data_IF_608493408162
#
_entry.id   IF_608493408162
#
_cell.length_a   1.000
_cell.length_b   1.000
_cell.length_c   1.000
_cell.angle_alpha   90.00
_cell.angle_beta   90.00
_cell.angle_gamma   90.00
#
_symmetry.space_group_name_H-M   'P 1'
#
loop_
_entity.id
_entity.type
_entity.pdbx_description
1 polymer ?
#
# COMPACT_ATOMS: atom_id res chain seq x y z
N UNK A 1 -32.61 36.23 58.77
CA UNK A 1 -31.83 35.53 57.44
C UNK A 1 -31.63 37.39 57.00
N UNK A 2 -30.25 37.14 56.72
CA UNK A 2 -30.12 37.38 55.33
C UNK A 2 -28.94 36.22 55.08
N UNK A 3 -29.20 35.27 53.96
CA UNK A 3 -27.51 34.05 53.57
C UNK A 3 -26.19 34.66 53.51
N UNK A 4 -25.39 34.28 54.39
CA UNK A 4 -23.94 33.85 53.99
C UNK A 4 -23.51 33.65 52.86
N UNK A 5 -22.41 34.37 52.11
CA UNK A 5 -22.15 33.54 50.46
C UNK A 5 -20.79 32.35 51.27
N UNK A 6 -21.00 31.40 49.97
CA UNK A 6 -20.32 29.78 50.40
C UNK A 6 -19.03 30.83 49.65
N UNK A 7 -18.31 30.64 50.32
CA UNK A 7 -16.55 30.32 49.78
C UNK A 7 -16.28 28.86 48.73
N UNK A 8 -16.56 28.93 47.18
CA UNK A 8 -16.40 28.11 46.94
C UNK A 8 -14.84 27.78 46.97
N UNK A 9 -13.75 26.64 47.24
CA UNK A 9 -12.67 26.81 47.28
C UNK A 9 -12.12 26.34 46.21
N UNK A 10 -11.44 26.97 45.29
CA UNK A 10 -11.26 26.27 43.46
C UNK A 10 -10.02 25.67 43.87
N UNK A 11 -10.36 24.17 44.08
CA UNK A 11 -9.49 23.01 44.50
C UNK A 11 -8.51 22.75 42.88
N UNK A 12 -7.74 23.40 42.81
CA UNK A 12 -7.38 23.21 41.29
C UNK A 12 -6.38 21.33 41.82
N UNK A 13 -6.75 20.76 40.99
CA UNK A 13 -5.97 19.27 40.69
C UNK A 13 -4.70 20.01 39.96
N UNK A 14 -3.36 19.91 40.40
CA UNK A 14 -2.65 19.66 39.45
C UNK A 14 -2.56 18.47 39.63
N UNK A 15 -2.84 17.41 38.63
CA UNK A 15 -2.39 16.50 38.13
C UNK A 15 -1.37 16.20 37.78
N UNK A 16 0.14 16.05 38.32
CA UNK A 16 1.37 15.91 37.66
C UNK A 16 1.10 14.88 36.46
N UNK A 17 1.50 15.02 35.60
CA UNK A 17 1.15 14.30 34.19
C UNK A 17 2.29 12.94 34.57
N UNK A 18 2.48 12.01 35.42
CA UNK A 18 2.85 10.86 35.27
C UNK A 18 3.52 10.32 33.71
N UNK A 19 4.25 10.57 33.32
CA UNK A 19 4.66 10.34 31.90
C UNK A 19 4.29 8.30 31.97
N UNK A 20 3.89 8.40 31.21
CA UNK A 20 3.26 6.56 30.95
C UNK A 20 4.88 6.01 30.36
N UNK A 21 5.06 4.61 31.44
CA UNK A 21 6.09 4.08 30.82
C UNK A 21 6.64 4.38 29.77
N UNK A 22 7.60 4.17 29.42
CA UNK A 22 8.26 4.55 28.35
C UNK A 22 7.71 3.07 27.59
N UNK A 23 7.12 3.23 26.11
CA UNK A 23 6.94 1.90 25.48
C UNK A 23 7.95 1.07 25.10
N UNK A 24 7.69 -0.32 25.30
CA UNK A 24 8.91 -0.94 24.74
C UNK A 24 9.60 -0.39 23.24
N UNK A 25 10.57 -0.11 22.70
CA UNK A 25 10.93 -0.21 21.66
C UNK A 25 12.15 -0.95 20.81
N UNK A 26 12.14 -1.48 19.85
CA UNK A 26 12.94 -2.34 19.04
C UNK A 26 14.07 -1.40 18.71
N UNK A 27 14.87 -1.89 18.39
CA UNK A 27 16.20 -1.76 17.51
C UNK A 27 16.05 -1.77 16.19
N UNK A 28 16.22 -0.91 15.20
CA UNK A 28 15.85 -1.03 13.94
C UNK A 28 16.99 -0.26 13.28
N UNK A 29 17.11 -1.11 12.10
CA UNK A 29 18.65 -0.30 11.15
C UNK A 29 18.34 1.11 10.01
N UNK A 30 18.80 1.73 10.57
CA UNK A 30 18.36 2.98 9.88
C UNK A 30 19.16 3.76 8.64
N UNK A 31 20.86 3.35 8.56
CA UNK A 31 21.28 3.20 7.64
C UNK A 31 22.08 2.18 6.63
N UNK A 32 22.08 2.13 5.53
CA UNK A 32 23.08 1.22 4.61
C UNK A 32 24.54 2.45 4.62
N UNK A 33 25.09 1.76 5.17
CA UNK A 33 26.59 2.76 5.37
C UNK A 33 26.88 3.05 3.99
N UNK A 34 26.95 4.65 3.54
CA UNK A 34 27.22 5.28 2.36
C UNK A 34 27.82 4.15 1.35
N UNK A 35 27.52 3.72 0.29
CA UNK A 35 27.74 3.20 -0.97
C UNK A 35 28.82 4.29 -1.67
N UNK A 36 29.90 4.69 -0.98
CA UNK A 36 31.01 5.40 -1.19
C UNK A 36 31.75 5.07 -0.12
N UNK A 37 32.77 4.73 -0.17
CA UNK A 37 34.35 4.95 0.11
C UNK A 37 35.50 3.18 0.47
N UNK A 38 34.99 2.65 0.39
CA UNK A 38 35.42 1.09 1.06
C UNK A 38 34.56 0.16 0.13
N UNK A 39 35.22 -0.78 -0.74
CA UNK A 39 34.86 -2.28 -0.74
C UNK A 39 34.29 -3.29 0.06
N UNK A 40 34.47 -2.25 1.57
CA UNK A 40 34.03 -3.07 2.71
C UNK A 40 32.83 -2.94 3.10
N UNK A 41 32.08 -3.94 3.73
CA UNK A 41 30.73 -4.74 4.23
C UNK A 41 29.88 -3.50 5.06
N UNK A 42 28.51 -3.15 3.99
CA UNK A 42 27.72 -1.95 4.93
C UNK A 42 27.92 -1.44 6.22
N UNK A 43 27.99 -0.55 6.42
CA UNK A 43 28.11 -0.35 8.04
C UNK A 43 26.65 0.01 8.25
N UNK A 44 25.92 -0.49 9.35
CA UNK A 44 24.46 -0.31 8.69
C UNK A 44 24.44 0.65 10.42
N UNK A 45 23.84 1.81 10.32
CA UNK A 45 23.80 2.29 11.98
C UNK A 45 22.03 1.51 12.73
N UNK A 46 22.00 1.53 14.06
CA UNK A 46 21.36 1.09 14.42
C UNK A 46 20.28 2.18 15.46
N UNK A 47 19.36 2.23 15.89
CA UNK A 47 18.27 3.31 16.30
C UNK A 47 17.36 2.73 16.93
N UNK A 48 17.36 3.23 18.80
CA UNK A 48 16.08 2.68 19.43
C UNK A 48 15.18 4.00 20.13
N UNK A 49 14.64 4.14 20.14
CA UNK A 49 13.40 5.12 20.91
C UNK A 49 14.45 6.82 20.84
N UNK A 50 14.52 6.85 19.90
CA UNK A 50 15.08 8.35 19.42
C UNK A 50 16.53 8.89 19.37
N UNK A 51 17.52 7.49 19.80
CA UNK A 51 18.83 7.45 19.78
C UNK A 51 19.64 6.11 19.37
N UNK A 52 20.45 6.96 18.71
CA UNK A 52 21.38 5.82 17.84
C UNK A 52 21.90 4.88 18.77
N UNK A 53 21.97 3.66 18.48
CA UNK A 53 22.90 2.50 19.26
C UNK A 53 23.86 1.52 18.28
N UNK A 54 24.56 0.53 18.84
CA UNK A 54 25.14 -0.68 18.64
C UNK A 54 24.04 -1.61 17.73
N UNK A 55 24.44 -2.31 16.65
CA UNK A 55 23.88 -3.14 16.36
C UNK A 55 24.13 -4.55 16.56
N UNK A 56 22.84 -5.14 17.02
CA UNK A 56 23.03 -6.52 17.18
C UNK A 56 23.95 -6.93 16.97
N UNK A 57 24.99 -8.32 17.37
CA UNK A 57 25.96 -9.02 16.60
C UNK A 57 25.63 -10.27 16.04
N UNK A 58 23.93 -10.49 15.92
CA UNK A 58 23.37 -11.94 15.29
C UNK A 58 22.21 -11.21 14.90
N UNK A 59 22.07 -10.99 13.04
CA UNK A 59 21.31 -10.93 12.58
C UNK A 59 19.85 -12.10 12.42
N UNK A 60 20.79 -13.18 11.74
CA UNK A 60 19.98 -14.65 10.68
C UNK A 60 20.92 -15.78 11.67
N UNK A 61 21.61 -15.85 13.11
CA UNK A 61 22.20 -17.34 13.45
C UNK A 61 22.90 -17.97 11.94
N UNK A 62 23.41 -17.43 10.84
CA UNK A 62 24.45 -17.12 10.19
C UNK A 62 23.78 -18.25 8.84
N UNK A 63 22.57 -18.20 8.89
CA UNK A 63 21.44 -19.21 7.99
C UNK A 63 20.88 -18.48 6.62
N UNK A 64 20.89 -18.64 5.69
CA UNK A 64 20.25 -18.09 3.99
C UNK A 64 19.12 -19.29 3.79
N UNK A 65 18.12 -18.46 4.60
CA UNK A 65 16.79 -18.90 3.74
C UNK A 65 15.99 -19.72 4.95
N UNK A 66 16.56 -20.33 6.44
CA UNK A 66 16.69 -21.44 6.88
C UNK A 66 15.29 -20.38 7.73
N UNK A 67 14.16 -20.67 8.41
CA UNK A 67 13.07 -19.96 9.36
C UNK A 67 11.97 -19.19 8.79
N UNK A 68 11.77 -19.75 7.34
CA UNK A 68 10.96 -19.12 6.47
C UNK A 68 9.66 -20.26 6.57
N UNK A 69 8.21 -20.03 7.41
CA UNK A 69 7.42 -20.61 7.14
C UNK A 69 6.52 -21.06 5.95
N UNK A 70 5.79 -22.04 5.60
CA UNK A 70 5.16 -22.06 4.63
C UNK A 70 4.19 -21.19 4.16
N UNK A 71 3.95 -19.95 4.89
CA UNK A 71 3.02 -19.27 4.50
C UNK A 71 3.87 -18.17 4.40
N UNK A 72 4.74 -17.87 4.55
CA UNK A 72 5.82 -16.64 4.17
C UNK A 72 6.42 -15.94 5.73
N UNK A 73 6.22 -16.59 6.61
CA UNK A 73 6.20 -15.59 7.95
C UNK A 73 7.66 -16.20 8.57
N UNK A 74 8.52 -15.43 9.26
CA UNK A 74 9.91 -15.57 9.46
C UNK A 74 9.64 -15.97 10.84
N UNK A 75 11.06 -16.83 11.14
CA UNK A 75 11.71 -17.35 12.50
C UNK A 75 12.60 -16.45 12.63
N UNK A 76 12.34 -14.95 13.26
CA UNK A 76 13.31 -14.20 13.73
C UNK A 76 13.80 -14.46 14.77
N UNK A 77 15.29 -14.43 15.43
CA UNK A 77 15.90 -14.45 17.01
C UNK A 77 15.34 -13.10 17.68
N UNK A 78 15.46 -12.53 19.20
CA UNK A 78 15.23 -11.36 19.25
C UNK A 78 16.30 -10.38 19.17
N UNK A 79 17.53 -10.76 18.55
CA UNK A 79 18.70 -9.90 18.83
C UNK A 79 18.18 -9.45 16.57
N UNK A 80 17.54 -9.83 16.12
CA UNK A 80 17.18 -9.64 14.59
C UNK A 80 16.79 -8.31 14.53
N UNK A 81 17.05 -7.33 13.43
CA UNK A 81 16.79 -5.92 13.19
C UNK A 81 16.40 -5.77 12.05
N UNK A 82 15.06 -5.63 12.01
CA UNK A 82 14.49 -4.96 11.13
C UNK A 82 14.84 -3.36 10.20
N UNK A 83 14.25 -3.29 9.31
CA UNK A 83 14.58 -2.16 8.74
C UNK A 83 13.61 -1.06 8.66
N UNK A 84 14.55 0.16 9.16
CA UNK A 84 13.45 1.76 8.78
C UNK A 84 13.94 2.78 8.28
N UNK A 85 13.64 3.40 7.19
CA UNK A 85 13.80 4.52 6.99
C UNK A 85 13.43 5.70 7.47
N UNK A 86 13.89 6.45 7.99
CA UNK A 86 13.89 7.45 9.02
C UNK A 86 12.82 8.37 8.27
N UNK A 87 13.36 8.74 7.14
CA UNK A 87 12.83 9.99 5.91
C UNK A 87 11.77 9.70 5.47
N UNK A 88 11.32 8.35 5.67
CA UNK A 88 10.12 7.69 5.00
C UNK A 88 9.36 8.04 6.75
N UNK A 89 9.91 7.16 7.32
CA UNK A 89 8.96 6.92 8.47
C UNK A 89 8.17 8.50 9.18
N UNK A 90 9.24 9.80 9.38
CA UNK A 90 8.67 11.44 9.00
C UNK A 90 7.98 11.05 8.28
N UNK A 91 8.03 11.21 7.09
CA UNK A 91 6.80 11.15 5.97
C UNK A 91 5.44 10.39 6.27
N UNK A 92 5.83 9.59 6.58
CA UNK A 92 4.26 8.70 7.11
C UNK A 92 3.59 9.17 8.37
N UNK A 93 4.27 9.67 9.57
CA UNK A 93 4.02 10.39 10.07
C UNK A 93 2.96 11.50 9.83
N UNK A 94 3.70 12.51 9.32
CA UNK A 94 2.86 13.83 8.80
C UNK A 94 1.70 13.46 7.39
N UNK A 95 2.01 12.56 7.06
CA UNK A 95 0.59 12.23 6.15
C UNK A 95 -0.32 11.58 6.49
N UNK A 96 -0.14 10.56 7.63
CA UNK A 96 -0.90 9.51 8.53
C UNK A 96 -1.23 10.74 10.02
N UNK A 97 -1.28 12.03 9.75
CA UNK A 97 -1.54 12.80 10.62
C UNK A 97 -2.95 12.70 11.43
N UNK A 98 -3.24 11.97 12.85
CA UNK A 98 -4.70 12.38 13.38
C UNK A 98 -5.21 11.14 12.97
N UNK A 99 -4.84 9.52 12.11
CA UNK A 99 -5.63 8.96 11.35
C UNK A 99 -5.00 7.81 12.99
N UNK A 100 -5.82 6.18 12.36
CA UNK A 100 -5.68 5.36 12.65
C UNK A 100 -4.87 4.23 11.61
N UNK A 101 -4.15 3.49 12.24
CA UNK A 101 -3.05 2.50 11.25
C UNK A 101 -3.41 1.26 11.88
N UNK A 102 -3.38 0.48 10.84
CA UNK A 102 -3.44 -1.41 10.67
C UNK A 102 -2.33 -1.33 10.19
N UNK A 103 -0.87 -1.52 11.11
CA UNK A 103 0.68 -2.41 9.79
C UNK A 103 0.38 -3.54 9.81
N UNK A 104 0.73 -4.25 8.75
CA UNK A 104 0.85 -5.87 8.31
C UNK A 104 2.76 -6.19 8.14
N UNK A 105 2.64 -7.24 8.51
CA UNK A 105 4.47 -7.16 8.24
C UNK A 105 4.99 -6.79 8.82
N UNK A 106 4.74 -6.09 10.27
CA UNK A 106 5.38 -4.71 10.97
C UNK A 106 7.02 -5.23 11.52
N UNK A 107 7.31 -6.99 11.37
CA UNK A 107 8.60 -7.50 11.96
C UNK A 107 8.05 -7.65 13.61
N UNK A 108 9.59 -6.94 14.26
CA UNK A 108 9.57 -6.36 15.68
C UNK A 108 8.97 -4.83 15.64
N UNK A 109 8.28 -3.96 14.47
CA UNK A 109 7.74 -3.20 15.17
C UNK A 109 8.28 -1.91 15.09
N UNK A 110 8.93 -1.54 13.95
CA UNK A 110 10.25 -0.25 13.71
C UNK A 110 9.24 1.02 13.11
N UNK A 111 8.52 0.23 12.19
CA UNK A 111 7.95 1.76 11.80
C UNK A 111 6.43 1.75 13.11
N UNK A 112 5.76 0.74 13.19
CA UNK A 112 4.90 0.92 14.43
C UNK A 112 5.37 1.53 15.92
N UNK A 113 6.51 1.56 16.41
CA UNK A 113 7.13 2.43 17.51
C UNK A 113 7.52 3.48 17.31
N UNK A 114 7.99 3.99 15.95
CA UNK A 114 8.66 5.57 15.57
C UNK A 114 6.77 5.96 15.47
N UNK A 115 5.96 6.04 14.70
CA UNK A 115 4.54 6.27 14.47
C UNK A 115 3.82 6.70 15.42
N UNK A 116 3.83 5.64 16.58
CA UNK A 116 3.49 5.70 18.28
C UNK A 116 4.09 7.02 18.72
N UNK A 117 5.45 6.80 18.68
CA UNK A 117 6.18 7.69 19.77
C UNK A 117 5.52 9.67 18.67
N UNK A 118 5.32 9.38 17.41
CA UNK A 118 4.70 10.87 16.60
C UNK A 118 3.30 11.07 17.00
N UNK A 119 2.86 10.11 17.94
CA UNK A 119 0.80 10.29 18.47
C UNK A 119 0.09 10.02 17.53
N UNK A 120 0.17 8.74 16.49
CA UNK A 120 0.11 8.05 15.50
C UNK A 120 -0.96 6.73 16.33
N UNK A 121 -2.18 6.65 16.11
CA UNK A 121 -2.86 4.88 16.72
C UNK A 121 -2.54 3.66 15.89
N UNK A 122 -1.36 2.78 16.31
CA UNK A 122 -1.00 2.09 15.40
C UNK A 122 -1.31 0.81 15.89
N UNK A 123 -2.03 -0.01 15.39
CA UNK A 123 -1.96 -1.44 15.52
C UNK A 123 -1.17 -2.07 14.32
N UNK A 124 -0.24 -3.06 15.11
CA UNK A 124 0.25 -4.05 14.37
C UNK A 124 0.79 -5.35 14.63
N UNK A 125 0.54 -5.90 13.32
CA UNK A 125 0.25 -7.37 13.59
C UNK A 125 1.60 -8.08 12.35
N UNK A 126 2.04 -9.36 12.58
CA UNK A 126 3.15 -10.15 11.94
C UNK A 126 2.80 -11.87 12.47
N UNK A 127 3.58 -12.52 11.39
CA UNK A 127 3.09 -13.70 11.31
C UNK A 127 4.01 -14.60 12.03
N UNK A 128 4.98 -13.89 12.56
CA UNK A 128 6.15 -14.48 13.21
C UNK A 128 5.34 -15.00 14.78
N UNK A 129 5.95 -16.15 14.92
CA UNK A 129 5.49 -17.34 16.05
C UNK A 129 6.11 -16.63 17.43
N UNK A 130 5.10 -15.87 18.17
CA UNK A 130 5.67 -15.68 19.55
C UNK A 130 6.17 -14.07 19.71
N UNK A 131 5.98 -13.11 18.33
CA UNK A 131 6.49 -11.79 18.06
C UNK A 131 5.52 -10.84 19.15
N UNK A 132 4.13 -11.39 20.05
CA UNK A 132 3.96 -10.74 21.11
C UNK A 132 4.48 -10.56 22.42
N UNK A 133 5.08 -11.79 22.83
CA UNK A 133 5.92 -11.73 23.71
C UNK A 133 7.37 -11.20 23.00
N UNK A 134 7.97 -11.06 22.11
CA UNK A 134 9.36 -11.00 21.71
C UNK A 134 9.12 -9.61 21.76
N UNK A 135 8.13 -8.88 21.63
CA UNK A 135 7.93 -7.03 21.31
C UNK A 135 7.46 -6.63 22.52
N UNK A 136 6.75 -7.21 23.75
CA UNK A 136 6.13 -6.80 24.83
C UNK A 136 4.87 -6.26 24.31
N UNK A 137 4.11 -6.66 23.48
CA UNK A 137 3.10 -6.27 22.88
C UNK A 137 3.00 -5.43 21.98
N UNK A 138 4.00 -5.15 21.33
CA UNK A 138 4.06 -3.61 20.50
C UNK A 138 3.17 -4.29 19.41
N UNK A 139 3.52 -5.81 18.53
CA UNK A 139 3.80 -6.18 17.58
C UNK A 139 2.27 -7.49 18.12
N UNK A 140 1.15 -7.76 17.22
CA UNK A 140 0.62 -9.39 17.51
C UNK A 140 0.94 -9.80 16.61
N UNK A 141 0.53 -11.69 17.04
CA UNK A 141 0.48 -12.68 15.88
C UNK A 141 -0.34 -12.49 15.19
N UNK A 142 -0.15 -12.42 13.93
CA UNK A 142 -2.02 -12.73 12.97
C UNK A 142 -1.15 -13.35 11.47
N UNK A 143 -1.28 -14.13 11.15
CA UNK A 143 -1.40 -14.97 9.77
C UNK A 143 -2.04 -14.15 8.86
N UNK A 144 -1.11 -13.24 8.31
CA UNK A 144 -1.91 -12.55 6.76
C UNK A 144 -2.33 -13.62 5.12
N UNK A 145 -2.22 -14.82 5.72
CA UNK A 145 -2.91 -15.89 5.04
C UNK A 145 -4.04 -16.45 5.03
N UNK A 146 -4.37 -16.14 6.35
CA UNK A 146 -5.79 -16.55 6.80
C UNK A 146 -7.03 -15.40 6.94
N UNK A 147 -8.35 -15.91 6.83
CA UNK A 147 -9.10 -14.25 7.11
C UNK A 147 -8.94 -14.08 8.45
N UNK A 148 -8.65 -12.64 8.60
CA UNK A 148 -8.50 -12.07 9.87
C UNK A 148 -9.81 -11.21 10.25
N UNK A 149 -9.79 -11.49 11.73
CA UNK A 149 -10.70 -10.61 12.27
C UNK A 149 -10.49 -9.45 13.18
N UNK A 150 -10.05 -8.79 12.42
CA UNK A 150 -9.22 -8.01 13.35
C UNK A 150 -9.91 -6.03 13.38
N UNK A 151 -10.04 -5.58 14.43
CA UNK A 151 -10.39 -3.41 14.05
C UNK A 151 -9.68 -3.06 12.96
N UNK A 152 -10.73 -2.68 11.83
CA UNK A 152 -10.32 -1.30 10.86
C UNK A 152 -9.60 -0.34 11.71
N UNK A 153 -8.65 0.01 10.76
CA UNK A 153 -8.17 1.50 11.04
C UNK A 153 -8.74 2.13 9.82
N UNK A 154 -8.27 3.84 10.03
CA UNK A 154 -7.85 4.73 8.93
C UNK A 154 -7.16 3.88 7.39
N UNK A 155 -5.82 3.98 7.86
CA UNK A 155 -5.07 3.38 6.95
C UNK A 155 -4.48 2.11 7.53
N UNK A 156 -4.45 1.35 6.25
CA UNK A 156 -2.89 -0.17 6.25
C UNK A 156 -1.89 0.43 5.86
N UNK A 157 -0.57 0.10 6.37
CA UNK A 157 0.54 0.33 6.04
C UNK A 157 1.28 -1.39 5.81
N UNK A 158 1.87 -1.12 4.55
CA UNK A 158 2.21 -3.16 4.63
C UNK A 158 4.06 -2.65 3.81
N UNK A 159 5.08 -2.64 4.66
CA UNK A 159 6.61 -2.18 3.92
C UNK A 159 6.93 -3.52 3.69
N UNK A 160 7.50 -3.91 2.52
CA UNK A 160 7.71 -5.36 1.76
C UNK A 160 7.69 -6.48 2.86
N UNK A 161 6.12 -6.75 2.47
CA UNK A 161 5.50 -8.37 3.03
C UNK A 161 5.10 -8.69 1.71
N UNK A 162 4.31 -8.27 1.05
CA UNK A 162 3.41 -9.33 0.19
C UNK A 162 4.15 -10.17 -0.92
N UNK A 163 5.80 -9.73 -1.01
CA UNK A 163 6.84 -10.63 -1.59
C UNK A 163 7.02 -12.07 -1.15
N UNK A 164 7.28 -12.23 0.25
CA UNK A 164 6.96 -12.96 1.14
C UNK A 164 5.98 -14.07 1.49
N UNK A 165 5.11 -13.46 1.48
CA UNK A 165 3.57 -14.16 0.95
C UNK A 165 3.30 -14.68 -0.06
N UNK A 166 3.67 -16.42 -0.30
CA UNK A 166 3.41 -17.40 -1.17
C UNK A 166 1.63 -16.60 -2.49
N UNK A 167 2.30 -17.04 -3.77
CA UNK A 167 1.24 -16.26 -4.75
C UNK A 167 -0.18 -17.01 -4.38
N UNK A 168 -0.28 -18.47 -3.89
CA UNK A 168 -1.85 -18.85 -3.45
C UNK A 168 -2.70 -17.96 -2.41
N UNK A 169 -1.21 -17.30 -1.44
CA UNK A 169 -2.00 -16.39 -0.45
C UNK A 169 -2.33 -14.97 -0.71
N UNK A 170 -1.94 -14.53 -1.85
CA UNK A 170 -2.03 -13.20 -2.68
C UNK A 170 -2.98 -12.49 -2.42
N UNK A 171 -4.32 -12.96 -2.83
CA UNK A 171 -5.79 -12.98 -3.24
C UNK A 171 -6.12 -12.62 -1.08
N UNK A 172 -5.80 -13.35 -0.38
CA UNK A 172 -6.23 -13.06 1.09
C UNK A 172 -5.45 -12.08 1.99
N UNK A 173 -4.29 -12.13 1.43
CA UNK A 173 -3.33 -10.86 1.74
C UNK A 173 -4.21 -9.75 1.71
N UNK A 174 -4.77 -9.52 0.14
CA UNK A 174 -5.28 -8.36 -0.11
C UNK A 174 -6.74 -7.91 0.32
N UNK A 175 -7.20 -8.89 1.06
CA UNK A 175 -8.68 -9.04 1.33
C UNK A 175 -8.81 -8.42 2.96
N UNK A 176 -7.27 -8.82 3.47
CA UNK A 176 -7.27 -8.57 5.03
C UNK A 176 -6.72 -6.41 4.85
N UNK A 177 -6.20 -6.60 3.68
CA UNK A 177 -5.86 -4.71 3.32
C UNK A 177 -6.78 -3.85 3.06
N UNK A 178 -7.87 -4.97 1.97
CA UNK A 178 -9.01 -4.29 2.14
C UNK A 178 -10.31 -4.20 3.27
N UNK A 179 -10.11 -5.08 4.09
CA UNK A 179 -11.26 -5.42 5.12
C UNK A 179 -10.68 -4.26 6.26
N UNK A 180 -9.55 -3.96 6.45
CA UNK A 180 -9.69 -3.70 7.47
C UNK A 180 -8.52 -1.68 7.42
N UNK A 181 -9.45 -1.83 6.44
CA UNK A 181 -9.15 -0.61 5.62
C UNK A 181 -10.34 0.61 5.92
N UNK A 182 -10.57 1.66 6.37
CA UNK A 182 -11.36 2.83 5.96
C UNK A 182 -11.23 3.87 4.78
N UNK A 183 -10.06 4.58 4.70
CA UNK A 183 -9.56 5.53 3.83
C UNK A 183 -8.64 5.26 2.92
N UNK A 184 -7.09 4.49 3.31
CA UNK A 184 -6.44 4.56 2.03
C UNK A 184 -5.46 2.93 2.86
N UNK A 185 -4.15 2.82 1.63
CA UNK A 185 -3.27 1.85 1.60
C UNK A 185 -1.65 2.45 1.54
N UNK A 186 -1.03 2.32 2.33
CA UNK A 186 0.33 2.40 1.90
C UNK A 186 1.36 1.52 1.95
N UNK A 187 1.77 1.03 0.80
CA UNK A 187 2.27 0.05 0.85
C UNK A 187 3.67 -0.30 -0.02
N UNK A 188 4.73 -0.88 0.27
CA UNK A 188 5.55 -1.08 -0.79
C UNK A 188 5.59 -3.00 -0.81
N UNK A 189 6.02 -3.32 -2.13
CA UNK A 189 5.85 -4.74 -2.56
C UNK A 189 7.19 -4.91 -3.42
N UNK A 190 7.77 -5.66 -3.44
CA UNK A 190 9.53 -5.74 -4.28
C UNK A 190 8.86 -6.30 -5.67
N UNK A 191 9.11 -5.43 -6.41
CA UNK A 191 9.56 -6.20 -8.08
C UNK A 191 10.52 -6.95 -8.59
N UNK A 192 11.32 -7.33 -7.58
CA UNK A 192 12.10 -8.10 -7.89
C UNK A 192 12.94 -9.60 -7.39
N UNK A 193 13.05 -10.09 -8.06
CA UNK A 193 13.36 -11.99 -7.09
C UNK A 193 14.83 -11.36 -6.55
N UNK A 194 15.47 -10.75 -6.61
CA UNK A 194 17.17 -10.68 -6.07
C UNK A 194 16.83 -10.71 -3.95
N UNK A 195 15.78 -10.61 -3.66
CA UNK A 195 15.81 -10.42 -2.17
C UNK A 195 15.70 -11.37 -1.64
N UNK A 196 15.87 -11.91 0.12
CA UNK A 196 15.87 -13.12 0.82
C UNK A 196 14.42 -13.31 1.20
N UNK A 197 14.09 -14.43 0.74
CA UNK A 197 12.75 -14.72 1.09
C UNK A 197 11.43 -14.34 -0.07
N UNK A 198 12.01 -13.78 -0.86
CA UNK A 198 11.16 -13.25 -2.37
C UNK A 198 10.65 -14.33 -3.08
N UNK A 199 9.26 -14.73 -2.45
CA UNK A 199 8.49 -16.14 -3.38
C UNK A 199 7.44 -15.67 -4.37
N UNK A 200 6.94 -13.94 -4.18
CA UNK A 200 6.00 -13.66 -4.69
C UNK A 200 5.99 -12.24 -5.57
N UNK A 201 7.21 -11.15 -5.95
CA UNK A 201 7.29 -10.50 -6.45
C UNK A 201 6.13 -10.18 -7.47
N UNK A 202 5.72 -8.60 -7.57
CA UNK A 202 4.99 -7.99 -8.38
C UNK A 202 5.63 -6.68 -8.97
N UNK A 203 5.52 -6.23 -10.35
CA UNK A 203 5.39 -5.05 -10.90
C UNK A 203 4.17 -4.35 -9.86
N UNK A 204 4.29 -2.98 -10.22
CA UNK A 204 3.98 -2.07 -9.88
C UNK A 204 2.45 -2.12 -10.49
N UNK A 205 2.25 -1.84 -11.41
CA UNK A 205 1.30 -2.33 -12.61
C UNK A 205 -0.01 -2.94 -11.99
N UNK A 206 0.45 -4.39 -11.80
CA UNK A 206 -0.05 -5.35 -10.86
C UNK A 206 -0.68 -5.00 -9.70
N UNK A 207 0.14 -4.10 -8.80
CA UNK A 207 -0.50 -3.97 -7.15
C UNK A 207 -1.45 -2.48 -7.50
N UNK A 208 -1.19 -1.76 -8.41
CA UNK A 208 -2.10 -1.06 -8.91
C UNK A 208 -3.42 -1.24 -9.47
N UNK A 209 -3.55 -2.50 -10.51
CA UNK A 209 -4.48 -2.88 -10.98
C UNK A 209 -4.82 -3.60 -9.90
N UNK A 210 -4.62 -4.39 -9.14
CA UNK A 210 -5.61 -4.99 -8.09
C UNK A 210 -6.49 -4.15 -7.00
N UNK A 211 -5.37 -3.40 -6.14
CA UNK A 211 -5.86 -1.75 -6.00
C UNK A 211 -7.59 -1.32 -6.62
N UNK A 212 -7.09 -0.73 -7.39
CA UNK A 212 -8.38 -0.71 -8.75
C UNK A 212 -9.28 -1.42 -8.53
N UNK A 213 -9.29 -2.95 -8.95
CA UNK A 213 -10.32 -3.76 -8.87
C UNK A 213 -11.28 -3.60 -7.49
N UNK A 214 -10.28 -3.16 -6.38
CA UNK A 214 -10.88 -3.50 -5.16
C UNK A 214 -11.81 -1.97 -4.66
N UNK A 215 -11.57 -0.99 -5.63
CA UNK A 215 -12.26 0.09 -5.43
C UNK A 215 -11.54 1.75 -4.65
N UNK A 216 -9.92 1.15 -5.35
CA UNK A 216 -9.12 2.42 -4.63
C UNK A 216 -8.67 3.09 -6.09
N UNK A 217 -8.31 4.20 -5.88
CA UNK A 217 -7.87 5.24 -6.35
C UNK A 217 -6.27 5.70 -6.36
N UNK A 218 -5.22 5.38 -6.93
CA UNK A 218 -3.73 5.74 -7.18
C UNK A 218 -3.24 6.78 -6.66
N UNK A 219 -2.97 7.34 -5.18
CA UNK A 219 -2.56 8.19 -5.19
C UNK A 219 -1.06 9.01 -4.83
N UNK A 220 -0.84 9.53 -6.28
CA UNK A 220 0.28 9.77 -6.73
C UNK A 220 0.94 10.96 -6.32
N UNK A 221 0.05 11.71 -6.21
CA UNK A 221 0.50 12.88 -4.86
C UNK A 221 1.54 12.59 -3.68
N UNK A 222 0.55 11.42 -3.05
CA UNK A 222 1.27 11.12 -1.18
C UNK A 222 2.59 9.97 -1.75
N UNK A 223 2.36 9.38 -2.84
CA UNK A 223 3.31 7.99 -2.95
C UNK A 223 4.94 9.81 -3.82
N UNK A 224 4.64 9.80 -4.06
CA UNK A 224 5.74 11.41 -4.88
C UNK A 224 6.60 11.52 -3.10
N UNK A 225 5.41 12.30 -2.53
CA UNK A 225 5.68 12.75 -1.13
C UNK A 225 6.53 11.64 -0.41
N UNK A 226 6.00 10.58 -0.22
CA UNK A 226 6.58 9.71 0.22
C UNK A 226 7.70 9.38 -0.09
N UNK A 227 8.18 8.93 -1.19
CA UNK A 227 9.02 8.86 -2.03
C UNK A 227 10.41 9.84 -1.75
N UNK A 228 9.60 10.93 -2.07
CA UNK A 228 11.21 12.11 -2.21
C UNK A 228 11.96 12.01 -0.57
N UNK A 229 11.12 11.70 0.44
CA UNK A 229 11.17 11.33 2.09
C UNK A 229 12.23 10.34 1.72
N UNK A 230 12.26 9.02 0.98
CA UNK A 230 13.17 7.90 1.10
C UNK A 230 15.10 8.03 1.56
N UNK A 231 14.94 8.21 2.74
CA UNK A 231 16.71 8.64 3.04
C UNK A 231 17.32 7.48 2.72
N UNK A 232 17.36 6.20 3.15
CA UNK A 232 18.13 5.19 2.89
C UNK A 232 18.24 4.06 2.05
N UNK A 233 16.65 3.68 2.05
CA UNK A 233 16.25 2.13 1.62
C UNK A 233 15.92 2.37 0.24
N UNK A 234 16.79 2.48 -1.04
CA UNK A 234 16.44 3.31 -2.21
C UNK A 234 15.33 2.30 -3.37
N UNK A 235 15.42 0.96 -2.95
CA UNK A 235 14.13 0.50 -3.38
C UNK A 235 12.64 0.77 -3.01
N UNK A 236 12.57 1.54 -1.69
CA UNK A 236 11.32 2.48 -1.78
C UNK A 236 10.50 3.65 -2.42
N UNK A 237 11.91 3.71 -3.21
CA UNK A 237 11.71 5.27 -4.21
C UNK A 237 10.98 4.60 -5.82
N UNK A 238 11.11 3.41 -5.68
CA UNK A 238 10.98 2.51 -6.83
C UNK A 238 9.45 1.72 -6.93
N UNK A 239 9.41 1.26 -5.22
CA UNK A 239 8.12 0.23 -4.75
C UNK A 239 7.05 0.88 -4.17
N UNK A 240 7.36 1.49 -3.43
CA UNK A 240 6.45 2.45 -2.06
C UNK A 240 5.15 3.09 -2.78
N UNK A 241 3.97 3.00 -2.80
CA UNK A 241 2.54 3.10 -3.06
C UNK A 241 1.76 3.71 -2.06
N UNK A 242 1.05 4.88 -2.79
CA UNK A 242 -0.18 5.46 -1.87
C UNK A 242 -1.53 4.90 -2.73
N UNK A 243 -2.60 4.78 -2.16
CA UNK A 243 -3.85 4.82 -2.40
C UNK A 243 -4.66 4.93 -1.17
N UNK A 244 -5.64 5.66 -2.15
CA UNK A 244 -7.25 6.17 -1.49
C UNK A 244 -8.26 5.30 -1.92
N UNK A 245 -8.97 4.79 -1.04
CA UNK A 245 -10.43 4.35 -0.48
C UNK A 245 -11.41 5.07 -1.27
N UNK A 246 -12.23 4.81 -2.62
CA UNK A 246 -13.11 5.64 -2.84
C UNK A 246 -14.75 4.78 -2.65
N UNK A 247 -15.41 6.02 -2.26
CA UNK A 247 -17.11 5.14 -2.17
C UNK A 247 -17.60 3.53 -3.01
N UNK A 248 -16.45 3.48 -4.56
CA UNK A 248 -17.09 1.99 -5.05
C UNK A 248 -16.45 0.86 -3.95
N UNK A 249 -15.35 1.26 -2.86
CA UNK A 249 -14.54 -0.11 -2.59
C UNK A 249 -15.90 -0.53 -1.40
N UNK A 250 -16.95 0.00 -1.07
CA UNK A 250 -17.89 0.09 -0.16
C UNK A 250 -18.57 -1.25 -0.92
N UNK A 251 -18.84 -1.17 -2.10
CA UNK A 251 -19.67 -2.02 -2.94
C UNK A 251 -19.19 -3.43 -3.46
N UNK A 252 -17.36 -3.18 -3.37
CA UNK A 252 -16.87 -4.51 -3.48
C UNK A 252 -17.33 -5.40 -3.04
N UNK A 253 -17.93 -6.61 -3.20
CA UNK A 253 -17.85 -8.02 -3.08
C UNK A 253 -16.77 -8.97 -3.55
N UNK A 254 -15.49 -9.34 -2.47
CA UNK A 254 -14.76 -9.75 -3.02
C UNK A 254 -15.24 -11.32 -3.65
N UNK A 255 -15.83 -12.03 -3.02
CA UNK A 255 -16.17 -13.40 -3.60
C UNK A 255 -16.84 -13.01 -4.90
N UNK A 256 -17.50 -12.13 -5.00
CA UNK A 256 -17.80 -11.79 -6.87
C UNK A 256 -16.37 -11.20 -7.85
N UNK A 257 -15.75 -10.67 -7.20
CA UNK A 257 -14.19 -9.76 -7.51
C UNK A 257 -13.19 -11.33 -7.98
N UNK A 258 -13.00 -12.02 -7.00
CA UNK A 258 -11.85 -13.15 -6.91
C UNK A 258 -12.63 -14.21 -8.35
N UNK A 259 -13.63 -14.40 -8.53
CA UNK A 259 -13.27 -15.63 -10.29
C UNK A 259 -13.08 -14.96 -10.92
N UNK A 260 -13.32 -13.69 -11.48
CA UNK A 260 -12.80 -12.88 -12.59
C UNK A 260 -11.49 -12.27 -12.79
N UNK A 261 -10.76 -12.92 -11.36
CA UNK A 261 -8.98 -12.16 -10.71
C UNK A 261 -8.58 -13.25 -11.59
N UNK A 262 -8.33 -13.53 -12.89
CA UNK A 262 -7.45 -14.32 -13.86
C UNK A 262 -6.52 -13.18 -14.55
N UNK A 263 -5.46 -13.16 -14.13
CA UNK A 263 -4.78 -12.32 -14.24
C UNK A 263 -3.56 -12.53 -15.80
N UNK A 264 -4.21 -13.32 -16.35
CA UNK A 264 -3.22 -13.61 -17.87
C UNK A 264 -3.76 -12.84 -18.95
N UNK A 265 -3.16 -11.64 -18.58
CA UNK A 265 -2.21 -10.90 -20.30
C UNK A 265 -3.28 -9.71 -20.51
N UNK A 266 -1.97 -8.32 -20.29
CA UNK A 266 -1.74 -7.29 -21.09
C UNK A 266 -2.72 -6.33 -20.66
N UNK A 267 -3.55 -5.55 -19.17
CA UNK A 267 -3.34 -3.77 -19.13
C UNK A 267 -2.19 -3.00 -18.65
N UNK A 268 -1.54 -2.16 -19.34
CA UNK A 268 -0.77 -1.19 -19.42
C UNK A 268 -1.30 -0.09 -18.86
N UNK A 269 -0.32 0.91 -18.11
CA UNK A 269 -0.74 2.14 -17.35
C UNK A 269 -0.24 3.35 -18.80
N UNK A 270 -1.64 4.35 -18.89
CA UNK A 270 -1.76 4.69 -19.76
C UNK A 270 -2.69 4.40 -20.82
N UNK A 271 -2.73 5.66 -21.50
CA UNK A 271 -4.39 5.56 -22.55
C UNK A 271 -3.43 5.36 -24.09
N UNK A 272 -4.25 5.25 -24.99
CA UNK A 272 -4.46 5.06 -26.73
C UNK A 272 -4.16 6.74 -27.07
N UNK A 273 -5.31 7.25 -27.32
CA UNK A 273 -5.31 8.81 -27.60
C UNK A 273 -6.38 9.02 -27.11
N UNK A 274 -6.37 10.64 -27.01
CA UNK A 274 -7.92 11.35 -26.61
C UNK A 274 -8.94 11.08 -27.53
N UNK A 275 -10.07 10.74 -27.08
CA UNK A 275 -11.46 10.61 -27.80
C UNK A 275 -12.21 11.89 -27.24
N UNK A 276 -12.98 12.42 -28.94
CA UNK A 276 -13.71 13.68 -28.69
C UNK A 276 -15.03 13.29 -27.84
N UNK A 277 -14.64 13.81 -26.80
CA UNK A 277 -16.43 13.61 -25.86
C UNK A 277 -17.34 14.01 -26.50
N UNK A 278 -18.34 13.16 -26.37
CA UNK A 278 -20.11 13.70 -26.87
C UNK A 278 -19.92 12.99 -28.55
N UNK A 279 -18.97 12.49 -29.51
CA UNK A 279 -19.23 12.16 -30.41
C UNK A 279 -19.75 10.97 -30.50
N UNK A 280 -21.08 10.52 -30.98
CA UNK A 280 -21.55 8.96 -31.44
C UNK A 280 -20.93 8.27 -31.83
N UNK A 281 -19.87 7.15 -31.41
CA UNK A 281 -18.82 6.69 -32.56
C UNK A 281 -19.55 5.40 -32.42
N UNK A 282 -19.58 4.85 -33.60
CA UNK A 282 -20.29 3.43 -33.65
C UNK A 282 -19.17 2.36 -34.07
N UNK A 283 -19.11 0.99 -33.08
CA UNK A 283 -18.32 0.17 -33.11
C UNK A 283 -17.93 -0.31 -34.46
N UNK A 284 -19.36 -0.17 -35.80
CA UNK A 284 -19.26 -1.03 -36.62
C UNK A 284 -18.52 0.10 -37.94
N UNK A 285 -18.30 1.54 -37.33
CA UNK A 285 -18.02 2.47 -38.63
C UNK A 285 -16.98 3.63 -38.00
N UNK A 286 -16.46 3.16 -36.68
CA UNK A 286 -15.59 4.24 -36.02
C UNK A 286 -14.43 3.18 -35.96
N UNK A 287 -13.14 4.32 -35.74
CA UNK A 287 -11.65 3.63 -35.48
C UNK A 287 -11.46 3.40 -34.20
N UNK A 288 -12.33 4.46 -33.21
CA UNK A 288 -12.33 5.13 -32.11
C UNK A 288 -13.87 5.27 -31.21
N UNK A 289 -13.79 5.38 -30.10
CA UNK A 289 -15.13 6.05 -29.48
C UNK A 289 -15.18 5.74 -27.99
N UNK A 290 -15.95 6.79 -27.60
CA UNK A 290 -16.17 5.94 -25.96
C UNK A 290 -17.75 5.91 -25.37
N UNK A 291 -17.59 4.78 -24.82
CA UNK A 291 -18.91 4.35 -23.94
C UNK A 291 -18.72 5.02 -22.68
N UNK A 292 -19.81 6.24 -22.99
CA UNK A 292 -20.21 7.15 -21.67
C UNK A 292 -20.55 6.30 -20.61
N UNK A 293 -20.22 6.01 -19.22
CA UNK A 293 -21.15 5.11 -17.90
C UNK A 293 -22.27 5.53 -17.57
N UNK A 294 -23.06 6.39 -18.38
CA UNK A 294 -24.54 6.95 -17.93
C UNK A 294 -25.61 6.06 -18.64
N UNK A 295 -25.70 4.79 -19.29
CA UNK A 295 -26.83 3.68 -19.63
C UNK A 295 -26.78 2.86 -18.73
N UNK A 296 -27.41 2.81 -17.38
CA UNK A 296 -28.21 2.20 -17.21
C UNK A 296 -27.75 0.75 -15.91
N UNK A 297 -26.79 0.47 -16.08
CA UNK A 297 -26.07 -0.54 -15.98
C UNK A 297 -25.09 -0.42 -14.71
N UNK A 298 -25.28 -0.61 -13.50
CA UNK A 298 -24.51 0.00 -12.03
C UNK A 298 -22.89 -0.88 -11.83
N UNK A 299 -22.41 -1.25 -13.30
CA UNK A 299 -21.09 -2.03 -13.02
C UNK A 299 -20.24 -1.57 -14.53
N UNK A 300 -19.49 -0.20 -14.06
CA UNK A 300 -18.63 -0.30 -15.79
C UNK A 300 -17.15 -0.01 -14.90
N UNK A 301 -16.54 -1.20 -14.72
CA UNK A 301 -15.46 -0.95 -14.50
C UNK A 301 -14.46 -1.45 -15.46
N UNK A 302 -13.17 -1.58 -15.08
CA UNK A 302 -12.31 -1.86 -16.25
C UNK A 302 -12.79 -3.55 -17.26
N UNK A 303 -13.32 -4.15 -16.51
CA UNK A 303 -13.75 -5.39 -16.66
C UNK A 303 -15.28 -5.40 -17.98
N UNK A 304 -15.65 -4.38 -17.71
CA UNK A 304 -17.02 -4.15 -18.70
C UNK A 304 -16.56 -3.32 -19.62
N UNK A 305 -15.25 -2.87 -19.78
CA UNK A 305 -14.48 -2.11 -21.06
C UNK A 305 -14.26 -3.06 -22.08
N UNK A 306 -13.60 -4.20 -21.05
CA UNK A 306 -12.69 -5.43 -21.95
C UNK A 306 -14.06 -6.18 -22.58
N UNK A 307 -15.14 -6.12 -21.78
CA UNK A 307 -16.19 -7.36 -22.24
C UNK A 307 -17.49 -6.31 -23.77
N UNK A 308 -17.35 -5.11 -23.66
CA UNK A 308 -17.75 -4.15 -24.03
C UNK A 308 -17.04 -4.17 -26.00
N UNK A 309 -15.91 -4.29 -25.83
CA UNK A 309 -15.02 -4.48 -26.41
C UNK A 309 -14.46 -5.74 -27.12
N UNK A 310 -15.14 -6.75 -26.57
CA UNK A 310 -15.16 -8.06 -26.89
C UNK A 310 -16.84 -8.82 -27.69
N UNK A 311 -17.59 -7.75 -27.75
CA UNK A 311 -18.63 -7.57 -28.04
C UNK A 311 -18.52 -7.13 -29.52
N UNK A 312 -17.72 -6.27 -29.46
CA UNK A 312 -17.44 -5.07 -30.93
C UNK A 312 -16.34 -5.50 -31.83
N UNK A 313 -16.90 -6.90 -32.85
CA UNK A 313 -15.99 -6.85 -33.45
C UNK A 313 -14.62 -6.24 -33.77
N UNK A 314 -14.62 -4.75 -33.98
CA UNK A 314 -14.02 -3.93 -34.54
C UNK A 314 -12.92 -3.75 -33.38
N UNK A 315 -13.19 -3.65 -32.20
CA UNK A 315 -12.62 -3.32 -31.07
C UNK A 315 -11.32 -4.34 -31.10
N UNK A 316 -9.78 -3.49 -30.53
CA UNK A 316 -8.59 -4.41 -30.26
C UNK A 316 -8.62 -4.26 -28.73
N UNK A 317 -8.72 -2.75 -28.64
CA UNK A 317 -7.73 -2.26 -27.11
C UNK A 317 -9.01 -1.27 -26.51
N UNK A 318 -8.82 -1.23 -25.29
CA UNK A 318 -9.67 -0.39 -24.36
C UNK A 318 -8.63 0.44 -23.48
N UNK A 319 -9.65 1.45 -23.75
CA UNK A 319 -8.41 2.59 -22.26
C UNK A 319 -9.53 3.03 -21.47
N UNK A 320 -9.08 2.65 -19.93
CA UNK A 320 -10.40 2.81 -19.28
C UNK A 320 -9.58 4.05 -18.37
N UNK A 321 -10.89 5.02 -17.86
CA UNK A 321 -10.69 6.49 -16.94
C UNK A 321 -11.62 6.02 -15.42
N UNK A 322 -10.31 5.69 -14.08
CA UNK A 322 -10.96 5.72 -13.25
C UNK A 322 -11.55 6.82 -13.05
N UNK A 323 -10.69 8.17 -13.22
CA UNK A 323 -11.33 8.99 -12.69
C UNK A 323 -12.82 9.65 -13.57
N UNK A 324 -12.62 9.47 -15.00
CA UNK A 324 -13.96 10.01 -16.14
C UNK A 324 -14.88 9.19 -15.93
N UNK A 325 -14.62 7.57 -15.15
CA UNK A 325 -15.57 6.61 -15.31
C UNK A 325 -15.91 6.85 -17.18
N UNK A 326 -15.05 6.61 -17.79
CA UNK A 326 -15.11 6.54 -19.74
C UNK A 326 -14.19 5.41 -19.65
N UNK A 327 -14.96 4.83 -21.08
CA UNK A 327 -14.06 3.57 -21.51
C UNK A 327 -13.82 4.07 -23.00
N UNK A 328 -12.69 4.39 -23.43
CA UNK A 328 -12.31 4.38 -24.92
C UNK A 328 -12.21 3.28 -25.75
N UNK A 329 -12.53 3.35 -26.86
CA UNK A 329 -12.26 1.88 -27.80
C UNK A 329 -11.33 2.23 -28.50
N UNK A 330 -10.62 1.05 -29.36
CA UNK A 330 -9.82 1.62 -30.71
C UNK A 330 -9.48 -0.05 -31.05
N UNK A 331 -9.14 0.90 -32.54
CA UNK A 331 -8.84 -0.54 -33.44
C UNK A 331 -7.76 -0.55 -33.58
N UNK A 332 -6.86 0.29 -33.03
CA UNK A 332 -5.60 0.07 -33.21
C UNK A 332 -4.80 0.72 -32.48
N UNK A 333 -3.93 0.21 -31.47
CA UNK A 333 -3.11 1.34 -30.32
C UNK A 333 -1.57 0.49 -30.03
N UNK A 334 -0.79 1.56 -30.23
CA UNK A 334 0.68 1.19 -29.70
C UNK A 334 1.09 0.70 -27.89
N UNK A 335 0.57 -0.55 -27.88
CA UNK A 335 1.02 -0.35 -26.16
C UNK A 335 2.31 0.09 -25.73
N UNK A 336 3.15 0.40 -26.30
CA UNK A 336 4.57 0.95 -26.45
C UNK A 336 4.81 2.43 -25.97
N UNK A 337 3.78 2.99 -26.54
CA UNK A 337 3.93 4.44 -26.62
C UNK A 337 2.16 4.95 -26.04
N UNK A 338 2.26 4.70 -25.01
CA UNK A 338 0.67 5.28 -24.48
C UNK A 338 0.55 6.77 -23.16
N UNK A 339 -0.10 7.37 -23.55
CA UNK A 339 0.11 8.89 -23.21
C UNK A 339 -0.57 8.16 -21.80
N UNK A 340 0.13 9.35 -20.98
CA UNK A 340 -0.35 9.60 -19.41
C UNK A 340 -0.85 10.53 -19.06
N UNK A 341 -0.86 11.77 -20.13
CA UNK A 341 -0.97 12.96 -19.78
C UNK A 341 -2.56 13.91 -20.87
N UNK A 342 -3.08 14.07 -20.32
CA UNK A 342 -4.56 14.58 -20.87
C UNK A 342 -4.15 16.04 -21.80
N UNK A 343 -4.31 16.17 -22.70
CA UNK A 343 -4.44 17.51 -23.53
C UNK A 343 -5.49 18.75 -23.05
N UNK A 344 -4.67 20.14 -22.25
CA UNK A 344 -5.60 21.07 -21.75
C UNK A 344 -6.13 20.38 -20.29
N UNK A 345 -5.74 19.64 -19.35
CA UNK A 345 -5.57 19.68 -18.21
C UNK A 345 -3.84 19.55 -18.12
N UNK A 346 -3.90 20.86 -16.69
CA UNK A 346 -2.30 20.46 -16.63
C UNK A 346 -2.31 19.49 -16.06
N UNK A 347 -1.27 18.39 -16.41
CA UNK A 347 -1.18 17.42 -15.32
C UNK A 347 -1.36 17.16 -13.95
N UNK A 348 -2.40 16.24 -13.75
CA UNK A 348 -3.29 16.23 -13.06
C UNK A 348 -2.00 15.19 -11.81
N UNK A 349 -1.18 15.99 -11.07
CA UNK A 349 -0.05 15.57 -10.26
C UNK A 349 -0.39 14.32 -9.50
N UNK A 350 -1.70 13.93 -9.51
CA UNK A 350 -2.70 13.60 -8.28
C UNK A 350 -2.90 12.05 -8.46
N UNK A 351 -3.15 11.68 -9.56
CA UNK A 351 -3.95 10.10 -9.73
C UNK A 351 -3.46 9.53 -11.45
N UNK A 352 -3.18 8.02 -10.92
CA UNK A 352 -2.40 7.70 -12.53
C UNK A 352 -3.90 6.48 -12.35
N UNK A 353 -4.88 7.48 -13.46
CA UNK A 353 -6.53 6.50 -13.49
C UNK A 353 -6.21 5.81 -14.91
N UNK A 354 -6.05 6.15 -16.03
CA UNK A 354 -5.91 5.37 -17.18
C UNK A 354 -5.07 4.25 -17.27
N UNK A 355 -5.90 2.96 -17.75
CA UNK A 355 -5.22 1.65 -17.92
C UNK A 355 -5.88 1.41 -19.21
N UNK A 356 -4.54 0.84 -20.20
CA UNK A 356 -5.34 0.24 -21.78
C UNK A 356 -4.90 -1.14 -21.84
N UNK A 357 -5.74 -1.96 -22.56
CA UNK A 357 -6.11 -3.24 -22.68
C UNK A 357 -5.86 -3.71 -23.94
N UNK A 358 -5.14 -4.60 -24.56
CA UNK A 358 -5.41 -5.42 -26.08
C UNK A 358 -6.41 -6.34 -25.52
N UNK A 359 -7.13 -6.51 -26.09
CA UNK A 359 -8.86 -7.09 -25.91
C UNK A 359 -8.55 -8.46 -26.55
N UNK A 360 -8.30 -9.60 -26.39
CA UNK A 360 -8.17 -10.68 -26.53
C UNK A 360 -9.48 -11.23 -26.99
N UNK A 361 -9.77 -11.66 -28.38
CA UNK A 361 -10.87 -12.07 -28.92
C UNK A 361 -11.45 -13.66 -29.10
#
# INVERSE_FOLDING_TARGET
MPRLASLFVLLVCLLASASAPAEWAPVCKTTHGRYGETKSKPSYSCWQAGTPRSCPSSTHGGCNNCGISSTGAWKPTTAHTYFLDLGLAEALANVLQGTSVVEFGAGHGCYTSFLRAKGLRVSAYDGIEGVAELTHGLVTTADLTLRLGLPSAGWVLAMEVAEHVPRVHEKQLLANIHRHNREGVVLSWSNSNGGHGHVNPRSNEHVVHQLAQMGYAHDIRMQEELRANVSTFQWFQQTLMAFRRTPLARRVKLGELWPTWKWEKTWRLGYCSSVTAGKRASCDTDTSGTWKVWDGLNATGMHTCATRCQACDRCRFVSYSARFGDCDWFTACNLDALSNTVPGEKASSNVLDHVTLQVQK
#
